data_IF_752046076264
#
_entry.id   IF_752046076264
#
_cell.length_a   1.000
_cell.length_b   1.000
_cell.length_c   1.000
_cell.angle_alpha   90.00
_cell.angle_beta   90.00
_cell.angle_gamma   90.00
#
_symmetry.space_group_name_H-M   'P 1'
#
loop_
_entity.id
_entity.type
_entity.pdbx_description
1 polymer ?
#
# COMPACT_ATOMS: atom_id res chain seq x y z
N UNK A 1 -3.76 10.49 -13.13
CA UNK A 1 -2.91 9.05 -12.22
C UNK A 1 -3.94 7.84 -11.75
N UNK A 2 -4.95 8.29 -11.10
CA UNK A 2 -5.42 6.96 -10.34
C UNK A 2 -6.31 6.09 -11.43
N UNK A 3 -6.77 6.66 -12.59
CA UNK A 3 -7.59 5.82 -13.79
C UNK A 3 -6.58 5.08 -14.33
N UNK A 4 -5.51 5.90 -14.87
CA UNK A 4 -4.48 4.96 -15.41
C UNK A 4 -4.18 3.48 -14.85
N UNK A 5 -3.61 3.35 -13.28
CA UNK A 5 -3.37 2.62 -12.22
C UNK A 5 -4.50 1.56 -12.23
N UNK A 6 -5.65 2.31 -11.67
CA UNK A 6 -6.86 1.19 -11.56
C UNK A 6 -7.37 0.32 -12.73
N UNK A 7 -7.34 0.88 -14.12
CA UNK A 7 -7.46 0.50 -15.12
C UNK A 7 -6.85 -0.42 -15.36
N UNK A 8 -5.54 -1.08 -14.98
CA UNK A 8 -4.09 -2.06 -14.95
C UNK A 8 -4.76 -3.11 -13.70
N UNK A 9 -5.46 -2.78 -12.94
CA UNK A 9 -5.82 -3.70 -12.11
C UNK A 9 -4.55 -3.43 -10.86
N UNK A 10 -4.12 -2.03 -10.71
CA UNK A 10 -3.33 -1.93 -9.56
C UNK A 10 -3.59 -1.29 -8.53
N UNK A 11 -3.06 -1.77 -7.35
CA UNK A 11 -3.92 -1.31 -5.91
C UNK A 11 -2.78 0.53 -6.26
N UNK A 12 -3.43 1.51 -5.37
CA UNK A 12 -2.86 3.02 -4.89
C UNK A 12 -2.89 2.51 -3.48
N UNK A 13 -1.71 2.86 -2.79
CA UNK A 13 -1.77 3.19 -1.33
C UNK A 13 -1.44 4.60 -1.15
N UNK A 14 -1.87 5.38 -0.21
CA UNK A 14 -2.26 6.57 -0.50
C UNK A 14 -1.86 6.38 1.25
N UNK A 15 -1.27 7.82 2.41
CA UNK A 15 -0.87 8.28 3.54
C UNK A 15 0.12 7.87 3.91
N UNK A 16 0.52 7.01 3.70
CA UNK A 16 1.76 6.32 3.82
C UNK A 16 3.06 7.33 5.15
N UNK A 17 2.90 7.06 6.64
CA UNK A 17 3.73 7.53 7.69
C UNK A 17 5.19 6.96 7.19
N UNK A 18 6.08 7.57 8.10
CA UNK A 18 7.35 6.72 8.58
C UNK A 18 8.45 6.06 7.50
N UNK A 19 8.07 7.16 6.46
CA UNK A 19 8.80 6.77 5.37
C UNK A 19 10.41 6.93 5.08
N UNK A 20 10.88 8.07 5.88
CA UNK A 20 12.05 8.62 5.94
C UNK A 20 12.57 7.59 6.52
N UNK A 21 11.88 6.29 7.88
CA UNK A 21 12.50 5.58 8.20
C UNK A 21 13.13 4.06 7.61
N UNK A 22 12.46 3.97 6.38
CA UNK A 22 12.54 3.03 5.34
C UNK A 22 14.09 2.69 4.73
N UNK A 23 14.94 3.95 4.42
CA UNK A 23 15.93 3.93 4.12
C UNK A 23 15.62 3.86 2.29
N UNK A 24 16.88 3.59 1.81
CA UNK A 24 17.16 3.12 -0.11
C UNK A 24 16.91 1.99 -0.60
N UNK A 25 17.66 0.98 0.24
CA UNK A 25 17.25 -0.25 0.04
C UNK A 25 16.10 -1.09 -0.26
N UNK A 26 16.28 -2.18 -1.17
CA UNK A 26 14.77 -2.88 -1.12
C UNK A 26 14.40 -3.33 0.28
N UNK A 27 12.99 -3.28 0.44
CA UNK A 27 12.23 -3.91 1.67
C UNK A 27 11.43 -4.60 1.31
N UNK A 28 10.44 -5.52 1.99
CA UNK A 28 9.11 -6.40 1.49
C UNK A 28 8.54 -5.22 2.37
N UNK A 29 7.74 -4.79 1.39
CA UNK A 29 6.17 -3.83 2.00
C UNK A 29 4.48 -4.97 1.88
N UNK A 30 3.99 -5.08 3.23
CA UNK A 30 2.95 -5.33 3.33
C UNK A 30 1.70 -4.37 3.67
N UNK A 31 0.74 -4.88 2.69
CA UNK A 31 -0.64 -4.09 3.29
C UNK A 31 -1.33 -4.83 4.08
N UNK A 32 -2.37 -4.63 4.54
CA UNK A 32 -3.19 -5.76 5.17
C UNK A 32 -4.31 -5.08 5.37
N UNK A 33 -5.72 -5.22 4.24
CA UNK A 33 -6.81 -4.12 4.44
C UNK A 33 -7.94 -5.18 4.76
N UNK A 34 -8.48 -4.78 5.37
CA UNK A 34 -10.06 -5.00 5.96
C UNK A 34 -10.30 -5.85 5.19
N UNK A 35 -11.40 -6.76 5.15
CA UNK A 35 -12.17 -7.59 4.51
C UNK A 35 -13.47 -7.03 4.12
N UNK A 36 -13.46 -5.87 2.98
CA UNK A 36 -14.97 -5.26 3.20
C UNK A 36 -15.60 -6.36 2.04
N UNK A 37 -17.06 -6.57 1.69
CA UNK A 37 -17.58 -7.14 0.53
C UNK A 37 -17.92 -5.84 -0.76
N UNK A 38 -17.53 -5.83 -1.27
CA UNK A 38 -18.15 -4.97 -2.56
C UNK A 38 -17.01 -3.57 -2.55
N UNK A 39 -16.05 -3.70 -2.23
CA UNK A 39 -15.36 -2.94 -1.73
C UNK A 39 -14.40 -2.54 -2.76
N UNK A 40 -14.11 -0.94 -2.83
CA UNK A 40 -13.22 -0.23 -3.93
C UNK A 40 -11.51 0.09 -3.11
N UNK A 41 -11.71 -0.19 -1.27
CA UNK A 41 -10.67 0.45 -0.82
C UNK A 41 -10.97 -0.05 0.80
N UNK A 42 -10.00 -0.27 1.56
CA UNK A 42 -10.08 -0.35 2.81
C UNK A 42 -8.85 0.22 3.18
N UNK A 43 -9.10 0.80 4.79
CA UNK A 43 -8.27 1.14 5.36
C UNK A 43 -7.19 -0.22 5.26
N UNK A 44 -5.89 0.13 5.77
CA UNK A 44 -4.63 -0.89 5.72
C UNK A 44 -3.56 -0.65 6.74
N UNK A 45 -2.91 -1.75 7.57
CA UNK A 45 -1.92 -1.97 8.08
C UNK A 45 -0.83 -1.76 7.48
N UNK A 46 -0.10 -1.38 7.00
CA UNK A 46 0.76 -1.14 6.23
C UNK A 46 2.21 -1.38 7.07
N UNK A 47 2.87 -2.24 6.63
CA UNK A 47 3.95 -2.81 7.49
C UNK A 47 5.38 -2.60 6.34
N UNK A 48 6.68 -2.16 6.73
CA UNK A 48 8.04 -2.31 6.07
C UNK A 48 8.80 -3.72 6.95
N UNK A 49 9.08 -4.34 6.40
CA UNK A 49 10.18 -5.17 6.62
C UNK A 49 11.07 -5.38 6.43
N UNK A 50 11.94 -4.45 7.54
CA UNK A 50 13.74 -4.42 6.60
C UNK A 50 14.58 -5.18 7.14
N UNK A 51 16.00 -5.58 6.62
CA UNK A 51 16.98 -6.51 7.03
C UNK A 51 18.14 -5.83 7.75
#
# INVERSE_FOLDING_TARGET
MHHKVLKNNLVIIENLCNLDQIGSDLFTFCALPLKFINSDGASVRAIAILD
#
